data_IF_719404322382
#
_entry.id   IF_719404322382
#
_cell.length_a   1.000
_cell.length_b   1.000
_cell.length_c   1.000
_cell.angle_alpha   90.00
_cell.angle_beta   90.00
_cell.angle_gamma   90.00
#
_symmetry.space_group_name_H-M   'P 1'
#
loop_
_entity.id
_entity.type
_entity.pdbx_description
1 polymer ?
#
# COMPACT_ATOMS: atom_id res chain seq x y z
N UNK A 1 -29.59 16.61 -56.67
CA UNK A 1 -29.59 17.41 -57.85
C UNK A 1 -30.65 18.49 -57.59
N UNK A 2 -30.18 19.74 -57.52
CA UNK A 2 -31.39 20.68 -57.61
C UNK A 2 -32.35 20.68 -58.04
N UNK A 3 -33.68 20.71 -57.37
CA UNK A 3 -34.94 20.98 -58.26
C UNK A 3 -35.23 22.11 -58.64
N UNK A 4 -34.74 23.28 -59.83
CA UNK A 4 -35.12 24.44 -60.13
C UNK A 4 -36.74 24.92 -60.02
N UNK A 5 -37.61 23.57 -60.68
CA UNK A 5 -38.94 23.90 -60.85
C UNK A 5 -39.64 24.52 -59.46
N UNK A 6 -39.48 23.60 -58.49
CA UNK A 6 -39.76 23.86 -56.77
C UNK A 6 -38.95 25.33 -55.91
N UNK A 7 -37.93 25.68 -57.01
CA UNK A 7 -36.72 27.03 -56.18
C UNK A 7 -38.06 28.06 -56.94
N UNK A 8 -38.04 27.91 -58.01
CA UNK A 8 -39.02 28.95 -59.11
C UNK A 8 -40.25 29.18 -58.25
N UNK A 9 -40.92 28.00 -58.33
CA UNK A 9 -42.29 27.75 -57.34
C UNK A 9 -42.24 28.96 -55.93
N UNK A 10 -40.95 28.54 -55.34
CA UNK A 10 -40.87 29.16 -53.87
C UNK A 10 -40.96 30.80 -53.91
N UNK A 11 -39.85 30.87 -55.01
CA UNK A 11 -39.56 32.11 -55.13
C UNK A 11 -41.30 33.42 -55.19
N UNK A 12 -41.64 32.56 -56.27
CA UNK A 12 -42.87 33.63 -56.86
C UNK A 12 -43.80 33.69 -55.75
N UNK A 13 -43.70 32.30 -55.26
CA UNK A 13 -44.65 32.36 -53.80
C UNK A 13 -44.24 33.59 -52.85
N UNK A 14 -43.19 33.27 -52.19
CA UNK A 14 -43.08 34.06 -51.47
C UNK A 14 -42.19 35.76 -51.92
N UNK A 15 -41.88 35.87 -52.59
CA UNK A 15 -41.22 37.23 -52.93
C UNK A 15 -42.11 37.98 -54.18
N UNK A 16 -43.31 36.97 -54.57
CA UNK A 16 -43.64 37.49 -55.97
C UNK A 16 -43.30 38.03 -57.21
N UNK A 17 -41.86 37.13 -57.41
CA UNK A 17 -41.07 36.94 -58.46
C UNK A 17 -41.06 35.88 -59.37
N UNK A 18 -41.47 36.35 -60.66
CA UNK A 18 -41.37 35.15 -61.81
C UNK A 18 -39.83 35.01 -62.45
N UNK A 19 -39.61 34.08 -62.11
CA UNK A 19 -37.97 33.46 -62.38
C UNK A 19 -38.21 32.84 -63.84
N UNK A 20 -37.49 33.26 -64.68
CA UNK A 20 -37.58 32.25 -65.93
C UNK A 20 -36.15 31.34 -65.87
N UNK A 21 -36.66 30.85 -67.34
CA UNK A 21 -35.83 28.99 -67.12
C UNK A 21 -34.04 29.28 -67.58
N UNK A 22 -34.08 31.12 -68.01
CA UNK A 22 -32.53 31.62 -68.61
C UNK A 22 -32.25 32.55 -67.41
N UNK A 23 -32.78 32.82 -66.12
CA UNK A 23 -32.77 33.86 -65.41
C UNK A 23 -31.22 33.92 -64.68
N UNK A 24 -30.66 34.54 -64.79
CA UNK A 24 -28.77 34.68 -64.27
C UNK A 24 -28.96 34.65 -62.58
N UNK A 25 -30.20 34.39 -61.70
CA UNK A 25 -30.11 33.82 -60.11
C UNK A 25 -30.00 32.18 -60.47
N UNK A 26 -30.71 31.15 -61.24
CA UNK A 26 -30.81 30.17 -61.29
C UNK A 26 -29.29 29.36 -61.57
N UNK A 27 -29.16 30.27 -62.53
CA UNK A 27 -27.34 30.34 -62.28
C UNK A 27 -26.30 30.40 -61.75
N UNK A 28 -26.45 31.18 -60.59
CA UNK A 28 -25.88 31.76 -59.67
C UNK A 28 -26.13 30.59 -58.33
N UNK A 29 -27.03 29.92 -58.35
CA UNK A 29 -27.63 28.93 -57.35
C UNK A 29 -27.02 27.68 -57.83
N UNK A 30 -26.57 27.35 -59.41
CA UNK A 30 -26.03 25.93 -59.77
C UNK A 30 -24.48 26.28 -59.31
N UNK A 31 -24.04 27.52 -59.62
CA UNK A 31 -22.62 27.84 -59.12
C UNK A 31 -22.58 27.85 -57.35
N UNK A 32 -23.40 27.98 -56.74
CA UNK A 32 -23.30 27.99 -55.06
C UNK A 32 -23.46 26.55 -55.31
N UNK A 33 -24.34 25.79 -55.36
CA UNK A 33 -24.31 24.55 -55.61
C UNK A 33 -23.53 23.46 -55.53
N UNK A 34 -22.50 23.89 -56.88
CA UNK A 34 -20.86 22.97 -57.25
C UNK A 34 -20.32 23.25 -56.06
N UNK A 35 -19.96 24.56 -55.93
CA UNK A 35 -18.53 25.52 -54.71
C UNK A 35 -19.04 24.77 -53.86
N UNK A 36 -20.00 24.68 -53.03
CA UNK A 36 -20.93 24.30 -51.46
C UNK A 36 -20.57 22.86 -51.42
N UNK A 37 -21.04 21.89 -52.15
CA UNK A 37 -20.59 20.48 -52.44
C UNK A 37 -19.40 20.10 -52.72
N UNK A 38 -18.40 20.73 -53.52
CA UNK A 38 -16.81 20.94 -53.32
C UNK A 38 -16.21 20.84 -52.13
N UNK A 39 -16.94 21.96 -51.20
CA UNK A 39 -16.48 21.96 -49.58
C UNK A 39 -16.60 21.05 -48.95
N UNK A 40 -18.27 20.67 -49.20
CA UNK A 40 -18.47 19.30 -48.49
C UNK A 40 -17.68 17.76 -48.76
N UNK A 41 -17.44 17.77 -49.62
CA UNK A 41 -16.59 16.70 -50.00
C UNK A 41 -15.02 16.98 -49.31
N UNK A 42 -14.47 18.15 -49.55
CA UNK A 42 -12.99 18.20 -48.54
C UNK A 42 -13.23 18.44 -47.77
N UNK A 43 -14.60 18.50 -46.57
CA UNK A 43 -14.36 18.81 -45.69
C UNK A 43 -14.34 17.20 -44.77
N UNK A 44 -15.47 16.34 -45.97
CA UNK A 44 -15.63 15.07 -46.01
C UNK A 44 -14.43 14.19 -45.87
N UNK A 45 -13.70 14.23 -46.64
CA UNK A 45 -12.16 13.88 -46.83
C UNK A 45 -11.23 13.63 -45.60
N UNK A 46 -11.39 15.28 -45.14
CA UNK A 46 -10.48 15.85 -44.15
C UNK A 46 -10.97 15.59 -42.79
N UNK A 47 -12.38 15.05 -42.45
CA UNK A 47 -12.89 14.40 -41.44
C UNK A 47 -12.32 12.93 -41.35
N UNK A 48 -12.85 12.40 -42.44
CA UNK A 48 -12.45 10.82 -42.35
C UNK A 48 -10.78 10.53 -41.89
N UNK A 49 -9.88 11.39 -42.77
CA UNK A 49 -8.43 11.39 -42.58
C UNK A 49 -8.25 11.72 -41.01
N UNK A 50 -9.05 12.89 -40.30
CA UNK A 50 -8.93 13.24 -39.13
C UNK A 50 -9.49 11.98 -38.26
N UNK A 51 -10.47 11.17 -38.51
CA UNK A 51 -10.61 10.05 -37.95
C UNK A 51 -10.11 8.80 -37.80
N UNK A 52 -9.48 8.82 -39.19
CA UNK A 52 -8.28 7.86 -39.09
C UNK A 52 -7.28 8.31 -37.82
N UNK A 53 -6.42 8.78 -38.33
CA UNK A 53 -5.23 9.75 -36.95
C UNK A 53 -6.11 9.43 -35.86
N UNK A 54 -7.14 10.33 -35.50
CA UNK A 54 -7.66 9.72 -34.46
C UNK A 54 -7.59 8.13 -33.56
N UNK A 55 -8.15 7.69 -34.31
CA UNK A 55 -7.97 5.92 -34.08
C UNK A 55 -7.02 5.67 -33.97
N UNK A 56 -6.31 5.72 -34.69
CA UNK A 56 -4.47 5.64 -34.16
C UNK A 56 -3.86 6.10 -32.96
N UNK A 57 -4.17 7.29 -32.58
CA UNK A 57 -3.50 7.96 -32.11
C UNK A 57 -4.38 7.17 -30.68
N UNK A 58 -5.73 6.89 -30.46
CA UNK A 58 -6.42 6.18 -29.48
C UNK A 58 -5.74 4.88 -29.26
N UNK A 59 -5.70 4.09 -30.24
CA UNK A 59 -4.80 2.87 -30.38
C UNK A 59 -3.09 2.95 -29.06
N UNK A 60 -2.49 3.84 -30.25
CA UNK A 60 -1.08 4.15 -29.35
C UNK A 60 -1.40 4.18 -27.67
N UNK A 61 -2.92 5.07 -27.32
CA UNK A 61 -2.68 6.09 -26.36
C UNK A 61 -3.08 4.42 -24.87
N UNK A 62 -3.79 3.76 -25.57
CA UNK A 62 -4.27 1.91 -24.86
C UNK A 62 -3.06 2.34 -24.51
N UNK A 63 -2.19 1.48 -25.36
CA UNK A 63 -0.82 0.60 -25.18
C UNK A 63 0.07 1.31 -24.33
N UNK A 64 0.33 2.57 -24.15
CA UNK A 64 1.18 3.50 -23.46
C UNK A 64 0.42 3.51 -22.34
N UNK A 65 -0.43 3.42 -22.01
CA UNK A 65 -1.62 3.30 -20.78
C UNK A 65 -1.43 1.67 -20.14
N UNK A 66 -1.34 0.81 -21.27
CA UNK A 66 -1.02 -0.41 -20.42
C UNK A 66 0.37 -0.42 -20.02
N UNK A 67 0.62 0.10 -20.42
CA UNK A 67 2.75 -0.19 -20.70
C UNK A 67 3.15 0.69 -19.03
N UNK A 68 2.36 1.87 -18.48
CA UNK A 68 2.28 2.56 -17.59
C UNK A 68 1.63 1.90 -16.32
N UNK A 69 0.46 1.24 -16.11
CA UNK A 69 -0.24 0.27 -15.73
C UNK A 69 0.66 -0.31 -15.08
N UNK A 70 1.88 -1.27 -16.20
CA UNK A 70 2.93 -2.49 -16.03
C UNK A 70 3.43 -2.15 -14.83
N UNK A 71 4.13 -1.28 -15.30
CA UNK A 71 5.55 -0.22 -14.42
C UNK A 71 4.47 -0.38 -13.25
N UNK A 72 3.61 0.45 -13.09
CA UNK A 72 3.46 0.89 -11.24
C UNK A 72 2.83 -0.70 -10.81
N UNK A 73 1.97 -1.23 -11.53
CA UNK A 73 1.83 -2.72 -11.06
C UNK A 73 2.95 -3.25 -10.67
N UNK A 74 4.48 -3.46 -11.06
CA UNK A 74 5.61 -3.74 -10.69
C UNK A 74 6.46 -3.19 -9.67
N UNK A 75 6.26 -1.66 -9.73
CA UNK A 75 6.81 -0.91 -9.11
C UNK A 75 6.25 -0.75 -7.52
N UNK A 76 5.24 -0.85 -7.39
CA UNK A 76 4.00 -1.06 -6.26
C UNK A 76 4.72 -3.02 -5.77
N UNK A 77 4.38 -3.67 -6.41
CA UNK A 77 4.85 -5.08 -5.80
C UNK A 77 6.29 -4.85 -5.56
N UNK A 78 7.34 -4.80 -5.89
CA UNK A 78 8.32 -4.44 -6.00
C UNK A 78 8.64 -3.82 -4.07
N UNK A 79 7.88 -2.59 -4.39
CA UNK A 79 7.58 -1.71 -3.00
C UNK A 79 7.21 -2.69 -1.59
N UNK A 80 6.03 -3.48 -1.69
CA UNK A 80 5.33 -4.10 -0.70
C UNK A 80 6.04 -5.21 -0.43
N UNK A 81 6.63 -5.78 -1.37
CA UNK A 81 7.89 -6.97 -1.54
C UNK A 81 9.39 -6.81 -0.02
N UNK A 82 9.90 -4.91 -0.67
CA UNK A 82 10.68 -4.77 0.07
C UNK A 82 10.40 -4.36 1.23
N UNK A 83 9.48 -3.84 1.87
CA UNK A 83 8.60 -3.14 2.96
C UNK A 83 8.36 -4.82 3.75
N UNK A 84 7.80 -5.51 3.28
CA UNK A 84 7.71 -7.14 3.48
C UNK A 84 9.26 -7.67 4.53
N UNK A 85 9.84 -7.76 3.18
CA UNK A 85 11.59 -8.33 3.50
C UNK A 85 12.18 -7.28 5.19
N UNK A 86 11.64 -5.68 5.10
CA UNK A 86 11.98 -5.39 5.96
C UNK A 86 11.37 -5.12 6.99
N UNK A 87 9.97 -5.59 7.44
CA UNK A 87 9.30 -5.89 8.38
C UNK A 87 9.53 -7.08 9.11
N UNK A 88 9.78 -8.29 8.13
CA UNK A 88 10.48 -9.89 8.36
C UNK A 88 11.70 -9.52 9.03
N UNK A 89 12.39 -9.04 8.59
CA UNK A 89 13.65 -8.76 9.08
C UNK A 89 13.67 -8.19 10.34
N UNK A 90 12.90 -6.85 11.06
CA UNK A 90 13.03 -6.49 11.85
C UNK A 90 12.67 -7.09 13.23
N UNK A 91 11.50 -7.69 12.73
CA UNK A 91 10.66 -8.73 13.46
C UNK A 91 11.03 -10.26 13.74
N UNK A 92 12.22 -10.31 12.84
CA UNK A 92 13.31 -11.27 13.74
C UNK A 92 14.66 -10.90 14.41
N UNK A 93 14.82 -9.75 14.33
CA UNK A 93 16.01 -8.88 15.16
C UNK A 93 14.96 -8.80 16.53
N UNK A 94 14.12 -8.34 16.86
CA UNK A 94 13.03 -7.90 17.80
C UNK A 94 12.92 -9.47 18.75
N UNK A 95 12.32 -10.40 17.84
CA UNK A 95 12.29 -12.05 18.71
C UNK A 95 13.69 -12.52 19.01
N UNK A 96 14.82 -12.16 18.37
CA UNK A 96 16.14 -12.48 18.83
C UNK A 96 16.34 -11.93 20.28
N UNK A 97 16.21 -10.50 19.83
CA UNK A 97 16.75 -9.65 21.34
C UNK A 97 15.61 -10.22 22.39
N UNK A 98 14.32 -10.30 22.19
CA UNK A 98 13.75 -11.14 23.64
C UNK A 98 14.14 -12.37 24.04
N UNK A 99 14.36 -13.69 22.69
CA UNK A 99 15.05 -14.67 23.26
C UNK A 99 16.51 -14.53 24.17
N UNK A 100 17.13 -13.60 23.83
CA UNK A 100 18.66 -13.13 24.72
C UNK A 100 18.08 -12.97 25.72
N UNK A 101 17.14 -12.26 26.40
CA UNK A 101 16.92 -11.11 27.59
C UNK A 101 15.88 -12.46 28.38
N UNK A 102 15.52 -13.43 27.89
CA UNK A 102 14.55 -14.75 28.23
C UNK A 102 15.85 -15.30 29.15
N UNK A 103 16.98 -15.95 28.17
CA UNK A 103 17.97 -16.80 28.36
C UNK A 103 18.50 -15.82 29.09
N UNK A 104 19.43 -14.61 29.18
CA UNK A 104 19.97 -13.59 30.56
C UNK A 104 18.69 -13.72 31.95
N UNK A 105 17.84 -13.30 31.58
CA UNK A 105 16.85 -13.74 32.88
C UNK A 105 16.62 -14.82 33.42
N UNK A 106 16.42 -16.33 32.58
CA UNK A 106 16.89 -17.31 33.15
C UNK A 106 18.03 -17.86 33.82
N UNK A 107 19.16 -17.64 33.22
CA UNK A 107 20.33 -17.50 33.92
C UNK A 107 20.46 -16.88 35.14
N UNK A 108 20.11 -15.37 35.00
CA UNK A 108 19.79 -14.98 36.53
C UNK A 108 19.34 -15.34 37.48
N UNK A 109 18.12 -15.68 37.60
CA UNK A 109 17.14 -16.45 37.93
C UNK A 109 17.81 -17.82 38.39
N UNK A 110 18.23 -18.92 37.72
CA UNK A 110 19.33 -20.14 38.42
C UNK A 110 20.25 -20.06 38.56
N UNK A 111 21.11 -18.50 38.80
CA UNK A 111 22.15 -17.94 39.73
C UNK A 111 21.49 -17.56 41.40
N UNK A 112 20.28 -17.00 40.96
CA UNK A 112 20.09 -16.76 42.51
C UNK A 112 19.42 -18.12 42.99
N UNK A 113 18.63 -18.74 42.18
CA UNK A 113 18.33 -20.09 42.85
C UNK A 113 19.55 -21.34 43.41
N UNK A 114 20.48 -20.93 42.87
CA UNK A 114 21.71 -21.90 43.36
C UNK A 114 22.04 -21.10 44.55
N UNK A 115 22.35 -19.69 44.46
CA UNK A 115 22.78 -18.97 45.84
C UNK A 115 22.20 -18.99 46.70
N UNK A 116 20.70 -18.93 46.85
CA UNK A 116 19.76 -19.27 47.80
C UNK A 116 19.78 -20.64 48.39
N UNK A 117 20.09 -21.56 47.00
CA UNK A 117 20.46 -23.14 47.91
C UNK A 117 21.55 -23.19 48.80
N UNK A 118 22.55 -22.18 48.43
CA UNK A 118 23.25 -22.51 49.42
C UNK A 118 23.24 -21.47 50.41
N UNK A 119 22.65 -20.54 50.52
CA UNK A 119 22.68 -19.52 52.02
C UNK A 119 21.86 -20.58 52.80
N UNK A 120 20.90 -21.31 51.89
CA UNK A 120 20.26 -22.06 52.58
C UNK A 120 20.64 -23.55 53.09
N UNK A 121 21.86 -23.94 52.75
CA UNK A 121 22.76 -25.06 52.82
C UNK A 121 23.95 -24.36 54.56
N UNK A 122 24.37 -23.44 54.31
CA UNK A 122 25.18 -22.43 54.85
C UNK A 122 24.29 -22.31 56.24
N UNK A 123 22.93 -22.08 56.17
CA UNK A 123 22.10 -21.28 57.64
C UNK A 123 22.14 -22.46 58.27
N UNK A 124 21.57 -23.60 57.59
CA UNK A 124 21.60 -24.94 57.85
C UNK A 124 22.71 -25.89 58.99
N UNK A 125 24.01 -25.52 58.31
CA UNK A 125 25.19 -25.84 59.31
C UNK A 125 25.37 -25.07 60.55
N UNK A 126 25.19 -23.70 60.26
CA UNK A 126 25.26 -22.76 60.81
C UNK A 126 24.36 -23.26 62.14
N UNK A 127 23.38 -23.51 62.28
CA UNK A 127 22.20 -23.69 62.88
C UNK A 127 22.29 -24.89 63.62
N UNK A 128 23.08 -26.03 63.25
CA UNK A 128 23.32 -27.27 63.79
C UNK A 128 24.61 -27.20 64.67
N UNK A 129 25.94 -25.91 64.15
CA UNK A 129 26.93 -25.48 65.33
C UNK A 129 26.25 -24.79 66.68
N UNK A 130 25.40 -23.90 66.07
CA UNK A 130 24.73 -23.28 67.30
C UNK A 130 23.96 -24.15 68.14
N UNK A 131 23.27 -24.96 67.52
CA UNK A 131 22.49 -25.78 68.68
C UNK A 131 23.53 -26.80 69.55
N UNK A 132 24.78 -27.45 68.34
CA UNK A 132 25.81 -28.20 69.30
C UNK A 132 26.15 -27.18 70.53
N UNK A 133 26.66 -25.93 70.38
CA UNK A 133 27.27 -24.97 71.23
C UNK A 133 26.21 -24.84 72.68
N UNK A 134 24.71 -24.40 71.91
CA UNK A 134 23.94 -24.26 73.00
C UNK A 134 23.72 -25.45 73.55
N UNK A 135 23.66 -26.80 73.46
CA UNK A 135 23.58 -27.65 74.05
C UNK A 135 24.85 -28.28 75.33
N UNK A 136 25.92 -28.14 74.63
CA UNK A 136 27.54 -28.08 75.71
C UNK A 136 27.06 -26.38 76.57
N UNK A 137 26.74 -25.45 76.34
CA UNK A 137 26.42 -24.57 77.63
C UNK A 137 25.48 -24.77 78.74
N UNK A 138 23.99 -25.21 78.44
CA UNK A 138 23.32 -26.04 78.57
C UNK A 138 23.88 -27.22 79.89
N UNK A 139 24.59 -28.35 79.34
CA UNK A 139 25.30 -29.09 80.37
C UNK A 139 26.22 -28.77 81.32
N UNK A 140 27.03 -27.14 80.97
CA UNK A 140 27.97 -26.68 82.31
C UNK A 140 27.26 -26.06 83.07
N UNK A 141 25.91 -25.25 82.76
CA UNK A 141 25.20 -24.68 83.74
C UNK A 141 24.43 -25.76 84.22
N UNK A 142 24.17 -26.98 83.97
CA UNK A 142 23.58 -28.53 85.15
C UNK A 142 24.69 -28.82 85.77
N UNK A 143 25.41 -29.05 85.21
CA UNK A 143 27.24 -29.67 86.30
C UNK A 143 27.35 -28.23 87.24
N UNK A 144 27.12 -27.22 86.73
CA UNK A 144 27.81 -26.24 87.90
C UNK A 144 26.40 -25.89 88.94
N UNK A 145 25.35 -26.05 89.07
CA UNK A 145 24.02 -26.25 89.80
C UNK A 145 24.12 -27.18 90.16
N UNK A 146 24.64 -28.31 89.71
CA UNK A 146 25.02 -29.77 91.03
C UNK A 146 26.29 -29.37 91.72
N UNK A 147 27.22 -29.00 91.41
CA UNK A 147 28.15 -28.31 92.19
C UNK A 147 27.73 -27.42 93.68
N UNK A 148 27.16 -26.40 93.27
CA UNK A 148 26.82 -25.25 93.88
C UNK A 148 25.63 -26.22 94.92
N UNK A 149 24.58 -27.15 94.86
CA UNK A 149 23.53 -27.70 95.81
C UNK A 149 24.42 -28.49 96.50
N UNK A 150 25.72 -29.23 96.28
CA UNK A 150 26.53 -30.10 96.65
C UNK A 150 27.54 -29.61 97.67
N UNK A 151 27.70 -28.47 98.17
CA UNK A 151 28.35 -27.48 98.92
C UNK A 151 27.54 -26.54 100.19
#
# INVERSE_FOLDING_TARGET
MIDFDEIRKQVAIKHNVLIGKDDPILVTVTVSDMVLGRYLELVSDQYDEANRALTVSLQQQVEQSKETAGKVITDAANYVSEQVRQAVTAALADAGNDVRRQIANAQAASRDAVASGRDAQAAKTGAYLAAALAGVAALVAVAALVVVLLK
#
